data_IF_354091842730
#
_entry.id   IF_354091842730
#
_cell.length_a   1.000
_cell.length_b   1.000
_cell.length_c   1.000
_cell.angle_alpha   90.00
_cell.angle_beta   90.00
_cell.angle_gamma   90.00
#
_symmetry.space_group_name_H-M   'P 1'
#
loop_
_entity.id
_entity.type
_entity.pdbx_description
1 polymer ?
#
# COMPACT_ATOMS: atom_id res chain seq x y z
N UNK A 1 4.17 17.29 0.34
CA UNK A 1 4.79 15.38 -0.15
C UNK A 1 5.76 15.18 -1.16
N UNK A 2 6.61 15.00 -1.54
CA UNK A 2 7.48 14.91 -2.43
C UNK A 2 7.55 13.16 -3.76
N UNK A 3 7.08 13.23 -4.77
CA UNK A 3 6.67 12.02 -5.54
C UNK A 3 8.11 11.23 -5.11
N UNK A 4 9.39 11.83 -5.36
CA UNK A 4 10.63 11.14 -5.78
C UNK A 4 11.37 10.64 -4.35
N UNK A 5 9.96 10.39 -3.07
CA UNK A 5 10.23 10.09 -1.80
C UNK A 5 9.51 9.83 -1.47
N UNK A 6 8.27 8.83 -2.50
CA UNK A 6 7.47 8.39 -2.28
C UNK A 6 6.84 7.03 -2.56
N UNK A 7 6.53 6.03 -2.07
CA UNK A 7 6.53 4.71 -2.08
C UNK A 7 4.87 4.10 -2.03
N UNK A 8 4.14 3.78 -3.34
CA UNK A 8 3.39 3.54 -2.61
C UNK A 8 3.23 1.79 -2.86
N UNK A 9 1.89 1.04 -2.36
CA UNK A 9 1.85 -0.50 -1.89
C UNK A 9 0.55 -0.90 -2.68
N UNK A 10 0.39 -1.91 -3.26
CA UNK A 10 -0.51 -2.08 -4.15
C UNK A 10 -0.67 -3.68 -4.68
N UNK A 11 -1.09 -4.75 -3.97
CA UNK A 11 -1.18 -6.03 -4.38
C UNK A 11 -2.94 -6.80 -3.86
N UNK A 12 -2.68 -7.73 -3.64
CA UNK A 12 -4.12 -9.20 -3.84
C UNK A 12 -4.84 -8.67 -2.24
N UNK A 13 -6.00 -8.94 -2.41
CA UNK A 13 -7.00 -9.26 -1.02
C UNK A 13 -6.65 -10.12 -0.40
N UNK A 14 -5.82 -11.54 -1.12
CA UNK A 14 -5.73 -12.88 -0.05
C UNK A 14 -4.29 -13.09 -0.65
N UNK A 15 -3.38 -13.50 0.67
CA UNK A 15 -2.15 -14.19 0.70
C UNK A 15 -1.92 -15.24 1.23
N UNK A 16 -1.39 -16.66 0.35
CA UNK A 16 -1.27 -17.65 1.01
C UNK A 16 -0.60 -17.82 2.58
N UNK A 17 -1.59 -18.52 3.68
CA UNK A 17 -0.65 -18.94 4.81
C UNK A 17 0.84 -19.34 4.74
N UNK A 18 1.33 -19.59 3.21
CA UNK A 18 2.78 -20.95 3.30
C UNK A 18 3.40 -19.46 2.48
N UNK A 19 2.94 -18.80 2.16
CA UNK A 19 3.93 -17.46 1.46
C UNK A 19 4.00 -16.16 2.69
N UNK A 20 3.40 -16.43 3.83
CA UNK A 20 3.21 -15.13 4.34
C UNK A 20 4.70 -14.78 5.66
N UNK A 21 5.47 -15.87 5.59
CA UNK A 21 6.64 -15.76 6.51
C UNK A 21 7.91 -14.98 5.65
N UNK A 22 7.71 -15.51 4.22
CA UNK A 22 8.73 -15.21 2.99
C UNK A 22 8.42 -13.58 2.76
N UNK A 23 6.68 -13.33 2.69
CA UNK A 23 6.37 -12.36 2.22
C UNK A 23 7.08 -11.59 3.83
N UNK A 24 6.60 -11.61 5.23
CA UNK A 24 7.08 -10.19 6.12
C UNK A 24 8.72 -10.42 6.08
N UNK A 25 9.49 -11.44 5.47
CA UNK A 25 11.16 -10.89 5.84
C UNK A 25 10.81 -10.29 4.50
N UNK A 26 10.85 -10.68 3.12
CA UNK A 26 10.76 -9.57 1.92
C UNK A 26 10.91 -8.11 2.04
N UNK A 27 8.89 -7.86 2.84
CA UNK A 27 8.98 -6.78 3.11
C UNK A 27 9.85 -5.84 3.98
N UNK A 28 10.09 -6.33 5.09
CA UNK A 28 11.22 -6.12 6.21
C UNK A 28 12.53 -5.39 5.21
N UNK A 29 12.92 -6.16 4.61
CA UNK A 29 14.20 -5.81 3.75
C UNK A 29 13.89 -5.03 3.29
N UNK A 30 12.77 -5.02 2.31
CA UNK A 30 12.50 -3.66 1.17
C UNK A 30 12.38 -2.33 1.58
N UNK A 31 11.71 -2.65 2.69
CA UNK A 31 11.27 -1.05 3.10
C UNK A 31 12.50 0.00 3.93
N UNK A 32 13.51 -1.08 4.40
CA UNK A 32 14.68 -0.75 4.79
C UNK A 32 15.32 -0.20 3.67
N UNK A 33 15.57 -1.27 2.54
CA UNK A 33 16.30 -0.54 1.94
C UNK A 33 15.98 0.59 1.18
N UNK A 34 14.77 1.18 1.16
CA UNK A 34 13.75 1.76 0.23
C UNK A 34 14.23 3.30 0.80
N UNK A 35 13.80 2.62 2.16
CA UNK A 35 14.33 4.19 3.81
C UNK A 35 15.79 4.16 3.02
N UNK A 36 16.67 3.84 3.57
CA UNK A 36 18.12 3.86 3.20
C UNK A 36 18.77 4.46 2.27
N UNK A 37 18.26 3.43 1.09
CA UNK A 37 18.95 3.62 -0.51
C UNK A 37 18.15 4.35 -1.14
N UNK A 38 17.06 4.82 -1.10
CA UNK A 38 16.18 5.34 -2.25
C UNK A 38 15.61 6.60 -1.34
N UNK A 39 16.01 7.10 -0.45
CA UNK A 39 15.21 7.99 0.54
C UNK A 39 14.05 8.32 0.83
N UNK A 40 13.31 6.86 0.55
CA UNK A 40 11.79 6.69 0.71
C UNK A 40 11.83 7.48 2.00
N UNK A 41 10.49 8.50 2.21
CA UNK A 41 10.30 8.82 3.44
C UNK A 41 8.34 8.89 3.41
N UNK A 42 7.90 9.08 2.64
CA UNK A 42 6.06 8.56 2.38
C UNK A 42 5.97 7.25 1.70
N UNK A 43 5.34 6.68 2.92
CA UNK A 43 4.51 5.68 2.30
C UNK A 43 2.96 5.41 1.94
N UNK A 44 2.85 5.72 0.53
CA UNK A 44 1.18 5.44 0.66
C UNK A 44 0.56 4.13 0.52
N UNK A 45 -0.37 3.86 1.39
CA UNK A 45 -1.21 3.11 1.80
C UNK A 45 -2.43 2.54 1.50
N UNK A 46 -2.73 2.13 0.49
CA UNK A 46 -3.97 2.08 0.09
C UNK A 46 -5.15 1.19 1.22
N UNK A 47 -4.46 0.31 2.05
CA UNK A 47 -4.92 -0.27 3.22
C UNK A 47 -6.01 -1.44 2.95
N UNK A 48 -6.23 -2.01 1.76
CA UNK A 48 -6.79 -3.24 1.43
C UNK A 48 -6.07 -4.51 2.38
N UNK A 49 -7.54 -5.19 2.22
CA UNK A 49 -6.83 -6.66 3.16
C UNK A 49 -5.98 -7.32 2.57
N UNK A 50 -5.27 -8.04 3.10
CA UNK A 50 -4.07 -8.96 2.44
C UNK A 50 -2.76 -8.57 2.45
N UNK A 51 -2.40 -8.49 1.01
CA UNK A 51 -1.08 -7.66 1.30
C UNK A 51 -0.98 -6.08 1.34
N UNK A 52 -1.97 -5.46 1.07
CA UNK A 52 -1.99 -4.24 1.65
C UNK A 52 -1.91 -3.90 3.28
N UNK A 53 -2.33 -4.60 3.93
CA UNK A 53 -2.67 -4.74 4.95
C UNK A 53 -1.22 -5.08 5.86
N UNK A 54 -0.66 -5.71 4.98
CA UNK A 54 0.81 -6.79 5.59
C UNK A 54 1.55 -5.74 5.67
N UNK A 55 1.59 -4.78 4.51
CA UNK A 55 2.61 -3.96 4.30
C UNK A 55 2.33 -2.72 4.92
N UNK A 56 1.41 -2.36 5.43
CA UNK A 56 1.29 -1.21 6.35
C UNK A 56 1.31 -1.86 8.01
N UNK A 57 1.02 -3.10 8.20
CA UNK A 57 1.61 -3.17 9.70
C UNK A 57 3.04 -3.54 9.73
N UNK A 58 3.78 -3.69 8.37
CA UNK A 58 5.19 -4.06 8.45
C UNK A 58 6.13 -2.43 9.03
N UNK A 59 5.44 -1.34 8.42
CA UNK A 59 5.62 -0.10 8.04
C UNK A 59 5.21 0.63 9.77
N UNK A 60 4.55 0.30 10.41
CA UNK A 60 3.97 0.12 11.80
C UNK A 60 5.01 -0.06 12.77
N UNK A 61 5.24 -1.42 12.15
CA UNK A 61 6.01 -1.85 13.82
C UNK A 61 7.88 -1.62 12.77
N UNK A 62 8.02 -0.95 12.19
CA UNK A 62 9.52 -0.28 11.71
C UNK A 62 9.27 0.87 11.82
N UNK A 63 8.23 1.60 12.73
CA UNK A 63 8.23 3.02 12.44
C UNK A 63 9.44 3.73 13.58
N UNK A 64 9.75 2.81 14.66
CA UNK A 64 10.46 3.20 15.77
C UNK A 64 11.91 3.72 15.01
N UNK A 65 12.03 2.91 14.07
CA UNK A 65 13.25 2.91 13.31
C UNK A 65 13.87 3.61 12.41
N UNK A 66 12.14 4.20 11.64
CA UNK A 66 12.58 4.78 10.65
C UNK A 66 11.99 6.21 10.61
N UNK A 67 12.60 6.86 11.61
CA UNK A 67 12.14 8.11 12.25
C UNK A 67 11.20 8.87 11.42
N UNK A 68 11.35 9.18 9.95
CA UNK A 68 11.22 10.45 9.66
C UNK A 68 10.16 10.08 8.35
N UNK A 69 9.75 8.66 8.60
CA UNK A 69 8.87 7.92 8.12
C UNK A 69 7.69 8.31 8.40
N UNK A 70 6.76 9.02 7.14
CA UNK A 70 5.00 9.16 7.05
C UNK A 70 4.27 8.09 6.51
N UNK A 71 3.20 7.90 6.95
CA UNK A 71 2.47 7.19 6.40
C UNK A 71 1.31 8.06 6.01
N UNK A 72 0.59 7.34 4.65
CA UNK A 72 -0.97 8.55 3.82
C UNK A 72 -1.05 7.09 3.20
N UNK A 73 -3.18 6.96 4.47
CA UNK A 73 -3.56 6.18 3.75
C UNK A 73 -4.29 6.86 2.70
N UNK A 74 -5.04 5.92 1.69
CA UNK A 74 -5.62 6.94 0.08
C UNK A 74 -6.62 5.71 0.64
N UNK A 75 -7.89 5.73 0.41
CA UNK A 75 -8.97 5.19 0.80
C UNK A 75 -9.78 5.01 -0.44
N UNK A 76 -10.16 4.29 -1.16
CA UNK A 76 -11.17 4.74 -2.32
C UNK A 76 -12.50 5.49 -1.63
N UNK A 77 -13.02 5.27 -0.67
CA UNK A 77 -13.84 6.05 -0.43
C UNK A 77 -13.93 5.44 1.28
N UNK A 78 -14.91 6.65 2.23
CA UNK A 78 -14.64 6.37 3.80
C UNK A 78 -15.28 5.17 4.11
N UNK A 79 -16.23 4.70 3.78
CA UNK A 79 -16.64 3.38 4.44
C UNK A 79 -16.35 1.86 4.12
N UNK A 80 -15.01 2.34 3.38
CA UNK A 80 -14.32 1.01 2.36
C UNK A 80 -14.25 -0.28 3.51
N UNK A 81 -14.25 -0.02 4.74
CA UNK A 81 -13.49 -1.30 5.63
C UNK A 81 -14.54 -1.72 6.72
N UNK A 82 -15.97 -0.81 6.36
CA UNK A 82 -17.37 -0.74 7.16
C UNK A 82 -17.96 -1.80 7.23
N UNK A 83 -17.51 -3.15 6.09
CA UNK A 83 -18.44 -4.47 6.60
C UNK A 83 -17.45 -5.85 6.43
N UNK A 84 -16.13 -4.97 6.42
CA UNK A 84 -14.77 -5.96 6.59
C UNK A 84 -14.81 -6.89 8.38
N UNK A 85 -14.46 -8.16 8.42
CA UNK A 85 -13.82 -9.32 9.63
C UNK A 85 -13.33 -8.61 10.89
N UNK A 86 -13.62 -8.83 11.91
CA UNK A 86 -13.15 -7.65 13.27
C UNK A 86 -11.38 -7.80 12.97
N UNK A 87 -10.97 -9.03 12.38
CA UNK A 87 -9.25 -9.27 12.96
C UNK A 87 -9.23 -7.50 11.31
N UNK A 88 -9.42 -7.78 10.22
CA UNK A 88 -9.48 -7.18 9.27
C UNK A 88 -9.70 -5.65 9.46
N UNK A 89 -10.84 -5.71 10.02
CA UNK A 89 -11.39 -4.16 10.26
C UNK A 89 -10.45 -3.31 11.13
N UNK A 90 -10.06 -4.36 12.30
CA UNK A 90 -9.59 -3.84 13.62
C UNK A 90 -7.99 -3.27 13.13
N UNK A 91 -6.68 -3.93 12.03
CA UNK A 91 -5.82 -3.58 11.68
C UNK A 91 -6.39 -2.53 10.59
N UNK A 92 -7.45 -2.63 9.88
CA UNK A 92 -7.37 -0.87 9.24
C UNK A 92 -7.68 -0.16 10.28
N UNK A 93 -8.25 0.21 11.54
CA UNK A 93 -8.64 1.01 11.91
C UNK A 93 -7.02 1.24 12.86
N UNK A 94 -6.46 0.71 13.25
CA UNK A 94 -4.62 0.83 14.20
C UNK A 94 -4.49 1.48 12.69
N UNK A 95 -4.18 1.09 11.45
CA UNK A 95 -3.42 1.92 10.56
C UNK A 95 -3.82 3.19 10.06
N UNK A 96 -5.64 3.33 10.36
CA UNK A 96 -5.89 4.84 9.57
C UNK A 96 -5.75 5.87 10.81
N UNK A 97 -6.05 5.08 12.17
CA UNK A 97 -5.54 6.21 13.75
C UNK A 97 -4.02 6.51 13.54
N UNK A 98 -3.19 5.97 13.10
CA UNK A 98 -1.75 5.53 12.90
C UNK A 98 -1.27 6.45 11.97
N UNK A 99 -1.80 6.57 10.69
CA UNK A 99 -1.53 7.56 9.46
C UNK A 99 -1.61 8.91 9.97
N UNK A 100 -0.31 9.44 9.36
CA UNK A 100 -0.22 11.49 9.31
C UNK A 100 -1.31 11.60 8.26
N UNK A 101 -2.22 11.07 6.89
CA UNK A 101 -3.00 11.38 6.34
C UNK A 101 -3.74 11.01 6.30
N UNK A 102 -5.18 10.84 6.08
CA UNK A 102 -5.86 9.74 5.58
C UNK A 102 -6.66 10.91 4.09
N UNK A 103 -6.52 10.53 3.00
CA UNK A 103 -7.43 10.67 1.78
C UNK A 103 -8.70 10.20 1.51
N UNK A 104 -9.60 9.83 1.18
CA UNK A 104 -10.50 9.60 0.19
C UNK A 104 -10.69 9.88 -1.36
N UNK A 105 -10.36 8.77 -1.96
CA UNK A 105 -10.88 9.34 -3.44
C UNK A 105 -11.84 10.00 -3.65
N UNK A 106 -12.96 8.87 -3.31
CA UNK A 106 -14.44 9.32 -3.54
C UNK A 106 -14.99 9.72 -2.56
N UNK A 107 -15.86 10.66 -2.63
CA UNK A 107 -17.03 10.69 -1.04
C UNK A 107 -17.94 9.65 -0.57
N UNK A 108 -18.19 8.81 -1.32
CA UNK A 108 -18.89 7.18 -1.36
C UNK A 108 -18.47 6.89 -2.60
N UNK A 109 -18.93 5.36 -2.37
CA UNK A 109 -18.77 3.95 -3.23
C UNK A 109 -19.48 4.25 -4.30
N UNK A 110 -18.29 4.13 -5.45
CA UNK A 110 -18.61 4.05 -6.38
C UNK A 110 -17.55 3.69 -7.62
N UNK A 111 -18.67 2.33 -8.61
CA UNK A 111 -17.74 1.33 -9.14
C UNK A 111 -16.17 1.64 -9.61
N UNK A 112 -16.09 2.84 -10.07
CA UNK A 112 -14.68 3.06 -10.19
C UNK A 112 -13.63 3.51 -9.08
N UNK A 113 -13.93 3.37 -7.94
CA UNK A 113 -13.19 3.78 -7.32
C UNK A 113 -11.96 3.47 -6.61
N UNK A 114 -12.03 2.13 -6.73
CA UNK A 114 -10.82 1.42 -6.95
C UNK A 114 -9.81 1.80 -7.65
N UNK A 115 -9.80 1.73 -8.47
CA UNK A 115 -9.26 2.35 -10.12
C UNK A 115 -8.87 3.87 -9.57
N UNK A 116 -9.57 4.88 -9.06
CA UNK A 116 -8.78 5.96 -8.43
C UNK A 116 -8.22 6.06 -7.91
N UNK A 117 -8.48 4.96 -6.80
CA UNK A 117 -7.37 5.30 -5.50
C UNK A 117 -5.94 4.46 -6.07
N UNK A 118 -5.97 4.04 -6.93
CA UNK A 118 -4.94 2.93 -7.03
C UNK A 118 -4.06 4.01 -8.26
N UNK A 119 -4.58 4.96 -9.36
CA UNK A 119 -4.02 5.88 -10.17
C UNK A 119 -3.57 6.93 -9.09
N UNK A 120 -4.06 7.26 -7.94
CA UNK A 120 -3.81 8.43 -7.42
C UNK A 120 -2.65 8.30 -6.63
N UNK A 121 -2.62 6.86 -5.84
CA UNK A 121 -1.44 6.33 -5.37
C UNK A 121 -0.20 6.44 -6.84
N UNK A 122 -0.50 6.12 -7.66
CA UNK A 122 0.99 5.94 -8.42
C UNK A 122 1.48 7.07 -8.99
N UNK A 123 0.61 8.35 -9.31
CA UNK A 123 0.73 9.44 -10.06
C UNK A 123 1.34 10.02 -8.97
N UNK A 124 1.29 9.49 -7.37
CA UNK A 124 1.74 10.65 -6.63
C UNK A 124 3.51 9.55 -5.76
N UNK A 125 3.31 8.96 -6.49
CA UNK A 125 4.76 7.72 -6.14
C UNK A 125 5.79 8.08 -7.19
N UNK A 126 7.03 7.68 -6.81
CA UNK A 126 8.23 6.81 -7.80
C UNK A 126 8.50 5.58 -7.75
N UNK A 127 8.10 4.68 -6.47
CA UNK A 127 8.16 3.09 -6.12
C UNK A 127 7.05 2.92 -5.70
N UNK A 128 6.82 2.00 -6.57
CA UNK A 128 5.72 0.45 -6.16
C UNK A 128 6.20 -0.61 -5.90
N UNK A 129 5.88 -0.50 -3.90
CA UNK A 129 5.76 -2.43 -3.73
C UNK A 129 4.40 -2.66 -4.13
N UNK A 130 4.39 -3.99 -4.42
CA UNK A 130 3.45 -4.66 -5.18
C UNK A 130 3.96 -6.32 -4.91
N UNK A 131 2.45 -6.95 -5.19
CA UNK A 131 2.55 -8.53 -5.12
C UNK A 131 1.70 -8.78 -6.62
N UNK A 132 2.00 -9.71 -7.40
CA UNK A 132 1.33 -9.83 -8.38
C UNK A 132 -0.04 -10.52 -8.58
N UNK A 133 -0.71 -10.28 -9.24
CA UNK A 133 -2.13 -10.57 -9.06
C UNK A 133 -2.81 -11.24 -10.28
N UNK A 134 -3.82 -11.89 -10.60
CA UNK A 134 -4.33 -12.61 -12.25
C UNK A 134 -4.47 -11.05 -13.29
N UNK A 135 -4.75 -11.54 -14.24
CA UNK A 135 -4.43 -10.52 -15.30
C UNK A 135 -5.60 -10.30 -15.26
N UNK A 136 -6.13 -9.10 -15.08
CA UNK A 136 -7.50 -8.23 -15.50
C UNK A 136 -7.86 -7.63 -14.27
N UNK A 137 -7.18 -8.10 -13.15
CA UNK A 137 -7.52 -7.12 -11.76
C UNK A 137 -7.57 -6.08 -11.39
N UNK A 138 -7.46 -5.38 -10.92
CA UNK A 138 -7.38 -3.58 -10.44
C UNK A 138 -5.77 -4.17 -10.20
N UNK A 139 -5.60 -4.53 -9.34
CA UNK A 139 -3.77 -4.83 -8.80
C UNK A 139 -2.64 -5.43 -10.53
N UNK A 140 -3.51 -5.85 -11.20
CA UNK A 140 -3.04 -6.15 -12.30
C UNK A 140 -2.65 -5.01 -13.48
N UNK A 141 -3.70 -4.41 -13.62
CA UNK A 141 -4.09 -3.28 -14.20
C UNK A 141 -3.48 -2.04 -13.55
N UNK A 142 -3.11 -1.95 -12.14
CA UNK A 142 -2.27 -1.21 -11.09
C UNK A 142 -1.11 -1.08 -11.62
N UNK A 143 -0.18 -2.17 -11.37
CA UNK A 143 0.98 -2.74 -11.76
C UNK A 143 1.55 -2.25 -13.03
N UNK A 144 0.58 -2.49 -13.90
CA UNK A 144 0.84 -2.10 -15.48
C UNK A 144 1.01 -0.98 -15.73
N UNK A 145 -0.07 0.08 -15.04
CA UNK A 145 -0.14 1.37 -14.96
C UNK A 145 1.28 2.15 -14.93
N UNK A 146 1.61 1.72 -13.21
CA UNK A 146 3.00 1.83 -12.55
C UNK A 146 3.98 2.17 -13.26
N UNK A 147 4.48 0.40 -14.43
CA UNK A 147 5.49 0.53 -15.24
C UNK A 147 5.38 1.35 -16.23
N UNK A 148 4.67 2.02 -16.78
CA UNK A 148 3.97 3.03 -17.37
C UNK A 148 4.66 3.91 -17.91
N UNK A 149 3.62 4.15 -16.05
CA UNK A 149 4.13 5.30 -15.64
C UNK A 149 5.98 5.45 -15.49
N UNK A 150 6.58 4.68 -15.73
CA UNK A 150 7.98 4.63 -15.08
C UNK A 150 8.54 4.68 -13.35
N UNK A 151 7.50 4.43 -12.78
CA UNK A 151 8.31 3.96 -11.22
C UNK A 151 9.02 2.63 -11.20
N UNK A 152 9.64 2.90 -10.22
CA UNK A 152 10.44 1.49 -9.90
C UNK A 152 9.72 0.67 -9.50
N UNK A 153 9.25 -0.54 -9.43
CA UNK A 153 8.58 -1.72 -9.42
C UNK A 153 9.70 -2.74 -8.65
N UNK A 154 9.11 -2.83 -7.18
CA UNK A 154 9.39 -3.89 -6.15
C UNK A 154 8.19 -4.92 -6.10
N UNK A 155 8.50 -6.34 -6.48
CA UNK A 155 6.99 -7.30 -6.94
C UNK A 155 7.58 -8.10 -6.56
N UNK A 156 7.48 -8.61 -5.25
CA UNK A 156 7.17 -10.09 -4.18
C UNK A 156 6.72 -11.53 -5.04
N UNK A 157 7.46 -11.99 -5.66
CA UNK A 157 7.09 -13.38 -6.35
C UNK A 157 7.59 -14.52 -5.66
#
# INVERSE_FOLDING_TARGET
>A
MLKNQTCCCIGPTFVQANAQMNLNMWMDSTITRLYQDYHIRYFGIGGNRGFELAVANTILLKRARLLDCKIILVAPCPEFADRWRDKDKSLYVKVKGSANKVVSVSPYYIPDCMRLRNKHLIDNSSVLICMEDKPGTETSLAIQYARESGLVVFCFR
#
